data_IF_404140453150
#
_entry.id   IF_404140453150
#
_cell.length_a   1.000
_cell.length_b   1.000
_cell.length_c   1.000
_cell.angle_alpha   90.00
_cell.angle_beta   90.00
_cell.angle_gamma   90.00
#
_symmetry.space_group_name_H-M   'P 1'
#
loop_
_entity.id
_entity.type
_entity.pdbx_description
1 polymer ?
#
# COMPACT_ATOMS: atom_id res chain seq x y z
N UNK A 1 -12.65 -39.81 -45.48
CA UNK A 1 -12.30 -40.26 -44.32
C UNK A 1 -10.69 -39.92 -43.96
N UNK A 2 -9.95 -38.98 -42.64
CA UNK A 2 -10.76 -38.26 -42.09
C UNK A 2 -9.58 -37.03 -41.64
N UNK A 3 -10.25 -36.23 -41.31
CA UNK A 3 -9.17 -35.09 -40.20
C UNK A 3 -9.01 -35.36 -38.95
N UNK A 4 -7.95 -35.11 -38.58
CA UNK A 4 -7.64 -34.98 -37.49
C UNK A 4 -8.16 -34.37 -36.18
N UNK A 5 -8.56 -34.43 -35.40
CA UNK A 5 -9.68 -33.81 -34.42
C UNK A 5 -8.95 -32.26 -34.13
N UNK A 6 -9.78 -31.72 -34.13
CA UNK A 6 -9.51 -29.80 -33.35
C UNK A 6 -9.71 -30.10 -31.73
N UNK A 7 -8.47 -29.61 -31.07
CA UNK A 7 -8.51 -29.52 -29.35
C UNK A 7 -9.79 -28.59 -28.87
N UNK A 8 -9.92 -28.49 -28.12
CA UNK A 8 -11.50 -27.74 -27.84
C UNK A 8 -10.52 -26.59 -27.18
N UNK A 9 -11.04 -25.64 -27.92
CA UNK A 9 -10.48 -24.16 -27.36
C UNK A 9 -11.57 -23.92 -26.47
N UNK A 10 -10.74 -23.82 -25.47
CA UNK A 10 -11.75 -23.68 -23.96
C UNK A 10 -11.03 -21.99 -24.27
N UNK A 11 -12.96 -21.47 -25.01
CA UNK A 11 -13.66 -20.29 -24.63
C UNK A 11 -13.66 -20.11 -22.70
N UNK A 12 -12.49 -19.79 -22.21
CA UNK A 12 -12.94 -18.82 -21.50
C UNK A 12 -14.33 -17.63 -21.53
N UNK A 13 -14.79 -18.01 -21.26
CA UNK A 13 -16.59 -16.87 -20.77
C UNK A 13 -15.87 -16.08 -20.09
N UNK A 14 -15.88 -14.89 -20.26
CA UNK A 14 -15.83 -13.77 -19.21
C UNK A 14 -16.78 -13.37 -17.65
N UNK A 15 -16.72 -14.01 -17.02
CA UNK A 15 -17.68 -13.85 -16.15
C UNK A 15 -17.01 -12.55 -15.83
N UNK A 16 -17.90 -11.30 -15.66
CA UNK A 16 -17.60 -10.04 -14.94
C UNK A 16 -17.69 -9.89 -13.30
N UNK A 17 -16.16 -9.96 -12.79
CA UNK A 17 -16.22 -10.48 -11.43
C UNK A 17 -16.76 -8.79 -10.96
N UNK A 18 -17.66 -9.37 -10.15
CA UNK A 18 -18.29 -7.98 -8.98
C UNK A 18 -17.91 -7.36 -8.00
N UNK A 19 -17.71 -5.83 -8.16
CA UNK A 19 -16.73 -4.75 -7.74
C UNK A 19 -17.10 -4.71 -6.44
N UNK A 20 -16.45 -5.07 -5.10
CA UNK A 20 -17.08 -4.39 -4.23
C UNK A 20 -15.57 -3.84 -2.71
N UNK A 21 -14.97 -2.49 -3.54
CA UNK A 21 -14.73 -1.12 -2.38
C UNK A 21 -13.89 -1.08 -1.03
N UNK A 22 -12.79 -1.96 -1.56
CA UNK A 22 -12.00 -2.14 -0.07
C UNK A 22 -10.77 -0.94 0.46
N UNK A 23 -9.87 -1.55 -0.18
CA UNK A 23 -8.58 -1.62 0.63
C UNK A 23 -7.35 -0.03 1.23
N UNK A 24 -8.41 1.03 0.23
CA UNK A 24 -7.72 2.22 0.61
C UNK A 24 -8.48 3.38 1.77
N UNK A 25 -7.79 2.85 2.92
CA UNK A 25 -8.21 3.71 3.62
C UNK A 25 -7.88 4.68 3.97
N UNK A 26 -8.97 5.76 4.17
CA UNK A 26 -8.41 6.90 4.20
C UNK A 26 -8.78 7.93 5.01
N UNK A 27 -8.15 8.47 6.08
CA UNK A 27 -8.25 9.03 7.45
C UNK A 27 -7.69 10.80 7.35
N UNK A 28 -9.35 11.40 6.94
CA UNK A 28 -8.51 13.01 7.11
C UNK A 28 -8.22 13.73 9.06
N UNK A 29 -7.03 14.30 8.73
CA UNK A 29 -6.64 15.03 9.48
C UNK A 29 -7.41 16.28 9.54
N UNK A 30 -7.65 16.28 11.26
CA UNK A 30 -8.43 17.45 11.72
C UNK A 30 -7.71 17.93 12.58
N UNK A 31 -7.21 19.22 12.02
CA UNK A 31 -6.79 20.63 12.97
C UNK A 31 -7.40 21.18 13.77
N UNK A 32 -7.71 21.06 15.13
CA UNK A 32 -8.14 22.19 16.11
C UNK A 32 -7.65 23.14 15.09
N UNK A 33 -8.23 24.97 14.45
CA UNK A 33 -8.14 25.81 14.57
C UNK A 33 -9.11 26.74 15.80
N UNK A 34 -8.09 26.89 16.76
CA UNK A 34 -8.46 27.78 17.97
C UNK A 34 -8.63 28.97 17.10
N UNK A 35 -9.94 29.93 17.10
CA UNK A 35 -10.18 31.24 16.82
C UNK A 35 -10.07 32.35 17.79
N UNK A 36 -9.08 33.45 18.15
CA UNK A 36 -9.06 34.52 18.66
C UNK A 36 -9.71 35.12 20.07
N UNK A 37 -8.41 35.35 20.54
CA UNK A 37 -8.61 37.35 21.37
C UNK A 37 -7.99 37.33 22.22
N UNK A 38 -7.21 38.44 22.13
CA UNK A 38 -6.17 39.12 23.13
C UNK A 38 -4.91 39.55 23.27
N UNK A 39 -4.45 40.59 22.41
CA UNK A 39 -3.42 41.48 22.75
C UNK A 39 -1.95 41.26 23.55
N UNK A 40 -0.75 41.30 23.01
CA UNK A 40 0.16 42.05 24.19
C UNK A 40 1.70 41.30 24.30
N UNK A 41 2.71 41.99 23.56
CA UNK A 41 4.07 41.42 23.36
C UNK A 41 4.89 41.81 24.98
N UNK A 42 5.48 41.31 25.97
CA UNK A 42 7.03 41.01 26.87
C UNK A 42 7.01 39.72 26.59
N UNK A 43 8.35 40.30 27.23
CA UNK A 43 9.69 39.42 27.32
C UNK A 43 10.38 38.29 27.76
N UNK A 44 10.96 37.18 26.89
CA UNK A 44 11.29 36.14 27.73
C UNK A 44 11.96 36.36 29.28
N UNK A 45 11.50 35.66 29.73
CA UNK A 45 12.41 34.95 30.78
C UNK A 45 12.47 33.51 30.81
N UNK A 46 14.01 33.48 31.17
CA UNK A 46 14.23 31.68 31.02
C UNK A 46 14.35 30.87 32.17
N UNK A 47 12.65 30.19 32.50
CA UNK A 47 12.77 28.92 33.43
C UNK A 47 11.56 27.85 32.85
N UNK A 48 11.09 26.72 32.91
CA UNK A 48 10.13 26.39 32.81
C UNK A 48 9.14 26.57 31.75
N UNK A 49 9.10 25.45 30.23
CA UNK A 49 7.73 25.14 29.71
C UNK A 49 7.56 23.83 29.45
N UNK A 50 6.36 23.02 29.38
CA UNK A 50 5.91 21.56 29.25
C UNK A 50 5.95 21.97 27.74
N UNK A 51 6.25 20.92 27.27
CA UNK A 51 6.26 19.94 25.98
C UNK A 51 5.23 20.30 24.67
N UNK A 52 4.02 21.58 25.60
CA UNK A 52 2.71 22.24 24.89
C UNK A 52 2.87 22.83 24.25
N UNK A 53 4.05 23.88 24.46
CA UNK A 53 4.20 24.98 23.36
C UNK A 53 4.91 25.04 22.04
N UNK A 54 5.77 23.68 21.75
CA UNK A 54 6.10 23.31 20.62
C UNK A 54 5.28 23.06 19.29
N UNK A 55 3.83 22.86 19.86
CA UNK A 55 2.80 22.57 18.90
C UNK A 55 1.99 24.11 18.81
N UNK A 56 2.11 24.66 18.89
CA UNK A 56 1.91 26.18 18.51
C UNK A 56 2.73 27.04 17.59
N UNK A 57 3.49 27.00 17.77
CA UNK A 57 5.25 27.55 16.84
C UNK A 57 4.63 26.95 15.06
N UNK A 58 3.90 25.73 15.04
CA UNK A 58 4.50 24.88 13.99
C UNK A 58 3.36 25.36 12.95
N UNK A 59 2.10 26.05 14.07
CA UNK A 59 1.39 26.20 12.89
C UNK A 59 1.34 27.93 12.21
N UNK A 60 1.79 28.90 12.74
CA UNK A 60 2.15 30.02 12.14
C UNK A 60 3.26 30.19 10.88
N UNK A 61 4.17 28.71 11.34
CA UNK A 61 5.23 28.95 10.29
C UNK A 61 5.52 28.07 9.16
N UNK A 62 3.97 27.02 9.06
CA UNK A 62 3.92 26.27 8.22
C UNK A 62 2.73 27.16 7.07
N UNK A 63 2.58 28.27 6.47
CA UNK A 63 2.51 28.47 5.22
C UNK A 63 3.32 27.23 4.11
N UNK A 64 2.45 26.82 3.14
CA UNK A 64 2.81 25.83 2.66
C UNK A 64 3.47 24.27 2.82
N UNK A 65 2.80 23.37 2.24
CA UNK A 65 2.80 21.75 2.92
C UNK A 65 4.05 21.42 3.63
N UNK A 66 4.71 21.25 4.53
CA UNK A 66 5.53 20.43 5.41
C UNK A 66 5.86 19.11 5.16
N UNK A 67 7.49 19.36 4.82
CA UNK A 67 8.13 17.70 4.41
C UNK A 67 7.81 17.69 5.37
N UNK A 68 7.42 15.94 5.16
CA UNK A 68 7.04 14.77 6.19
C UNK A 68 8.54 14.86 7.25
N UNK A 69 8.43 14.76 8.74
CA UNK A 69 9.47 14.03 9.29
C UNK A 69 9.06 12.72 9.58
N UNK A 70 10.45 12.04 9.22
CA UNK A 70 10.06 10.26 9.30
C UNK A 70 11.52 9.94 9.87
N UNK A 71 11.95 8.82 9.79
CA UNK A 71 13.02 7.66 10.11
C UNK A 71 12.65 6.36 9.96
N UNK A 72 13.47 5.86 9.12
CA UNK A 72 13.56 4.15 8.81
C UNK A 72 14.19 3.44 9.41
N UNK A 73 13.79 2.50 9.34
CA UNK A 73 15.56 1.32 9.95
C UNK A 73 14.96 0.14 9.28
N UNK A 74 15.73 -0.45 8.51
CA UNK A 74 15.78 -1.53 8.27
C UNK A 74 16.80 -2.55 8.01
N UNK A 75 17.39 -3.70 8.59
CA UNK A 75 18.20 -4.79 9.32
C UNK A 75 17.98 -5.95 9.18
N UNK A 76 18.76 -6.81 8.62
CA UNK A 76 18.56 -8.40 8.54
C UNK A 76 18.04 -9.16 9.68
N UNK A 77 18.82 -8.50 10.90
CA UNK A 77 18.12 -8.75 12.38
C UNK A 77 19.21 -10.87 12.23
N UNK A 78 18.45 -11.25 12.75
CA UNK A 78 18.98 -13.09 12.64
C UNK A 78 18.75 -13.75 11.15
N UNK A 79 18.07 -12.98 10.58
CA UNK A 79 17.89 -13.84 9.27
C UNK A 79 19.08 -13.99 8.52
N UNK A 80 19.25 -15.21 7.63
CA UNK A 80 20.21 -15.49 6.85
C UNK A 80 20.09 -14.64 6.14
N UNK A 81 19.16 -14.02 5.33
CA UNK A 81 19.50 -13.08 4.42
C UNK A 81 18.45 -11.92 4.51
N UNK A 82 18.67 -10.64 3.63
CA UNK A 82 17.89 -9.63 3.73
C UNK A 82 16.61 -9.83 2.98
N UNK A 83 15.53 -9.59 2.83
CA UNK A 83 14.58 -9.60 2.06
C UNK A 83 13.32 -8.79 2.17
N UNK A 84 13.47 -8.25 3.27
CA UNK A 84 13.13 -6.90 4.03
C UNK A 84 13.46 -5.28 3.11
N UNK A 85 12.53 -4.87 2.75
CA UNK A 85 12.79 -3.27 1.99
C UNK A 85 12.41 -2.55 2.36
N UNK A 86 12.32 -1.15 2.85
CA UNK A 86 11.48 0.18 2.79
C UNK A 86 11.59 1.19 1.50
N UNK A 87 10.71 1.51 1.35
CA UNK A 87 11.05 2.99 0.39
C UNK A 87 10.27 4.13 0.80
N UNK A 88 11.13 5.22 0.20
CA UNK A 88 10.28 6.61 0.84
C UNK A 88 10.68 7.83 -0.06
N UNK A 89 9.61 8.07 -0.50
CA UNK A 89 9.62 9.10 -1.72
C UNK A 89 8.83 10.19 -1.24
N UNK A 90 9.56 11.20 -1.08
CA UNK A 90 9.05 12.91 -1.00
C UNK A 90 8.58 13.07 -2.00
N UNK A 91 7.45 14.01 -2.40
CA UNK A 91 7.14 14.75 -3.43
C UNK A 91 6.90 13.72 -4.69
N UNK A 92 6.38 12.48 -4.27
CA UNK A 92 6.73 11.35 -5.47
C UNK A 92 5.67 12.11 -6.90
N UNK A 93 4.49 12.89 -6.64
CA UNK A 93 3.49 13.06 -7.70
C UNK A 93 3.46 14.65 -7.45
N UNK A 94 3.88 15.81 -8.39
CA UNK A 94 4.23 16.96 -8.52
C UNK A 94 2.64 17.71 -9.54
N UNK A 95 1.69 17.09 -9.66
CA UNK A 95 0.77 17.16 -10.89
C UNK A 95 0.13 18.76 -9.98
N UNK A 96 -0.09 19.58 -10.93
CA UNK A 96 0.00 20.62 -9.98
C UNK A 96 -2.29 20.60 -9.73
N UNK A 97 -2.42 19.53 -10.71
CA UNK A 97 -4.13 19.53 -10.86
C UNK A 97 -4.31 18.41 -9.64
N UNK A 98 -3.70 17.46 -9.17
CA UNK A 98 -3.64 16.21 -8.28
C UNK A 98 -3.53 17.08 -6.95
N UNK A 99 -4.31 16.65 -5.60
CA UNK A 99 -4.61 16.98 -4.67
C UNK A 99 -4.49 18.54 -4.22
N UNK A 100 -4.79 19.23 -5.70
CA UNK A 100 -5.00 20.68 -5.38
C UNK A 100 -3.85 21.48 -5.55
N UNK A 101 -2.27 20.49 -5.95
CA UNK A 101 -1.26 21.03 -6.41
C UNK A 101 -0.44 20.58 -5.03
N UNK A 102 -0.66 20.19 -3.91
CA UNK A 102 -0.37 20.01 -2.85
C UNK A 102 1.07 18.77 -2.93
N UNK A 103 2.07 18.47 -2.66
CA UNK A 103 2.73 17.49 -2.30
C UNK A 103 1.83 16.28 -1.76
N UNK A 104 2.58 15.12 -2.51
CA UNK A 104 2.15 13.78 -1.84
C UNK A 104 3.17 13.29 -1.41
N UNK A 105 3.48 12.34 -0.56
CA UNK A 105 4.92 11.49 0.15
C UNK A 105 4.78 10.40 0.19
N UNK A 106 5.40 9.80 -0.19
CA UNK A 106 5.13 8.13 -0.21
C UNK A 106 6.20 7.42 0.46
N UNK A 107 5.26 6.16 1.49
CA UNK A 107 6.16 5.76 2.23
C UNK A 107 6.04 3.82 2.11
N UNK A 108 6.74 3.07 1.68
CA UNK A 108 6.56 1.79 2.07
C UNK A 108 7.00 0.83 2.67
N UNK A 109 6.73 -0.22 2.90
CA UNK A 109 7.56 -1.63 3.76
C UNK A 109 6.64 -2.77 2.91
N UNK A 110 7.85 -3.50 2.45
CA UNK A 110 7.91 -4.59 1.53
C UNK A 110 8.51 -5.82 2.52
N UNK A 111 7.43 -6.36 2.70
CA UNK A 111 8.63 -8.41 3.40
C UNK A 111 8.39 -8.91 2.01
N UNK A 112 9.95 -9.19 1.79
CA UNK A 112 9.99 -10.06 0.63
C UNK A 112 10.00 -11.81 1.43
N UNK A 113 9.68 -12.57 0.44
CA UNK A 113 9.81 -13.61 0.90
C UNK A 113 10.08 -15.05 -0.19
N UNK A 114 10.99 -15.91 -0.01
CA UNK A 114 11.12 -16.78 -1.70
C UNK A 114 12.70 -15.95 -1.78
N UNK A 115 13.52 -14.32 -1.61
CA UNK A 115 14.15 -14.15 -2.02
C UNK A 115 13.38 -12.07 -2.02
N UNK A 116 14.81 -11.27 -2.53
CA UNK A 116 14.09 -10.26 -2.39
C UNK A 116 14.07 -9.36 -3.95
N UNK A 117 13.43 -10.22 -4.71
CA UNK A 117 13.41 -9.67 -5.92
C UNK A 117 12.24 -8.96 -6.34
N UNK A 118 11.23 -9.55 -5.67
CA UNK A 118 9.93 -9.00 -5.85
C UNK A 118 9.97 -7.77 -4.41
N UNK A 119 10.75 -7.42 -3.25
CA UNK A 119 10.70 -6.51 -2.56
C UNK A 119 11.52 -5.22 -3.15
N UNK A 120 12.55 -5.68 -3.87
CA UNK A 120 13.45 -4.85 -4.34
C UNK A 120 12.82 -4.28 -5.29
N UNK A 121 12.55 -4.75 -6.60
CA UNK A 121 11.45 -4.07 -7.17
C UNK A 121 10.24 -3.26 -7.00
N UNK A 122 9.45 -3.65 -5.69
CA UNK A 122 9.06 -2.70 -5.11
C UNK A 122 9.41 -1.63 -4.60
N UNK A 123 10.27 -1.40 -4.03
CA UNK A 123 11.23 -0.40 -3.78
C UNK A 123 11.38 0.64 -4.62
N UNK A 124 12.03 0.13 -5.91
CA UNK A 124 12.41 0.60 -6.88
C UNK A 124 11.65 1.64 -7.48
N UNK A 125 10.02 0.64 -7.90
CA UNK A 125 9.09 1.09 -8.77
C UNK A 125 7.74 1.88 -8.42
N UNK A 126 7.79 1.10 -7.49
CA UNK A 126 5.94 1.16 -6.63
C UNK A 126 5.37 2.58 -7.04
N UNK A 127 6.27 3.63 -6.03
CA UNK A 127 6.22 4.75 -5.89
C UNK A 127 5.83 5.32 -7.40
N UNK A 128 6.54 5.01 -8.71
CA UNK A 128 6.66 5.56 -9.82
C UNK A 128 5.22 5.32 -10.56
N UNK A 129 5.04 4.13 -10.22
CA UNK A 129 3.75 3.47 -11.10
C UNK A 129 2.63 4.06 -10.51
N UNK A 130 2.92 4.02 -8.87
CA UNK A 130 1.72 4.95 -8.37
C UNK A 130 1.37 6.62 -9.04
N UNK A 131 2.24 7.05 -9.25
CA UNK A 131 2.59 8.29 -9.96
C UNK A 131 1.93 8.70 -10.96
N UNK A 132 2.29 7.33 -11.97
CA UNK A 132 1.53 7.27 -13.61
C UNK A 132 0.29 6.93 -13.57
N UNK A 133 -0.04 5.94 -12.44
CA UNK A 133 -1.34 5.79 -12.61
C UNK A 133 -2.63 6.95 -11.76
N UNK A 134 -1.88 7.69 -11.12
CA UNK A 134 -2.56 8.78 -10.51
C UNK A 134 -3.07 10.21 -11.33
N UNK A 135 -1.73 9.92 -12.07
CA UNK A 135 -1.89 10.83 -13.42
C UNK A 135 -2.58 10.79 -14.06
N UNK A 136 -2.98 9.30 -14.86
CA UNK A 136 -3.49 9.01 -16.10
C UNK A 136 -4.95 9.00 -15.79
N UNK A 137 -5.65 8.22 -14.18
CA UNK A 137 -6.97 8.68 -13.39
C UNK A 137 -7.05 10.13 -13.54
N UNK A 138 -6.67 11.03 -13.31
CA UNK A 138 -6.64 12.38 -13.28
C UNK A 138 -6.95 12.77 -14.53
N UNK A 139 -5.93 13.11 -15.19
CA UNK A 139 -6.30 13.13 -16.95
C UNK A 139 -7.93 12.47 -17.68
N UNK A 140 -7.79 11.63 -17.07
CA UNK A 140 -9.17 10.92 -17.72
C UNK A 140 -10.37 11.10 -17.43
N UNK A 141 -10.30 11.18 -15.79
CA UNK A 141 -11.38 11.38 -15.14
C UNK A 141 -12.12 13.12 -14.41
N UNK A 142 -11.01 13.43 -14.53
CA UNK A 142 -10.45 14.59 -13.96
C UNK A 142 -10.75 14.73 -12.73
N UNK A 143 -11.95 16.07 -11.95
CA UNK A 143 -12.56 16.28 -10.39
C UNK A 143 -13.74 15.82 -10.73
N UNK A 144 -14.64 14.90 -11.66
CA UNK A 144 -15.80 14.70 -11.32
C UNK A 144 -15.75 13.31 -10.66
N UNK A 145 -15.21 12.71 -10.43
CA UNK A 145 -14.72 11.55 -8.98
C UNK A 145 -14.33 12.15 -8.12
N UNK A 146 -14.92 11.67 -7.08
CA UNK A 146 -14.63 11.78 -5.87
C UNK A 146 -12.99 10.87 -5.54
N UNK A 147 -12.20 12.20 -4.45
CA UNK A 147 -10.89 12.15 -4.61
C UNK A 147 -10.40 10.40 -4.08
N UNK A 148 -11.54 9.95 -3.10
CA UNK A 148 -10.94 9.06 -2.09
C UNK A 148 -10.99 7.65 -3.73
N UNK A 149 -11.92 7.61 -4.21
CA UNK A 149 -12.43 6.80 -5.91
C UNK A 149 -10.95 6.75 -6.71
N UNK A 150 -11.19 7.71 -6.64
CA UNK A 150 -9.76 8.40 -8.20
C UNK A 150 -8.37 7.78 -7.38
N UNK A 151 -8.65 7.88 -6.38
CA UNK A 151 -7.20 7.36 -5.59
C UNK A 151 -6.74 5.82 -5.98
N UNK A 152 -8.38 5.67 -5.57
CA UNK A 152 -8.24 3.96 -5.09
C UNK A 152 -8.21 3.27 -6.05
N UNK A 153 -8.53 3.50 -7.50
CA UNK A 153 -8.87 2.88 -8.60
C UNK A 153 -7.14 3.10 -9.47
N UNK A 154 -6.54 4.36 -8.71
CA UNK A 154 -5.09 4.16 -9.14
C UNK A 154 -4.15 3.25 -8.88
N UNK A 155 -4.60 3.15 -7.07
CA UNK A 155 -3.57 2.14 -6.24
C UNK A 155 -3.67 0.71 -7.12
N UNK A 156 -5.12 0.15 -7.04
CA UNK A 156 -5.53 -0.54 -7.61
C UNK A 156 -4.74 -1.30 -8.82
N UNK A 157 -4.72 -0.23 -9.35
CA UNK A 157 -4.21 -0.63 -10.98
C UNK A 157 -2.81 -0.40 -10.92
N UNK A 158 -2.25 0.52 -10.03
CA UNK A 158 -0.66 -0.08 -9.41
C UNK A 158 -0.18 -1.31 -8.98
N UNK A 159 -0.76 -1.94 -8.04
CA UNK A 159 -0.71 -3.21 -7.48
C UNK A 159 -0.69 -4.05 -8.73
N UNK A 160 -2.03 -4.39 -9.37
CA UNK A 160 -1.98 -5.08 -10.35
C UNK A 160 -0.70 -4.82 -11.78
N UNK A 161 -0.47 -3.47 -11.53
CA UNK A 161 0.61 -3.21 -13.06
C UNK A 161 1.78 -3.98 -12.06
N UNK A 162 2.10 -3.61 -10.66
CA UNK A 162 3.62 -4.30 -9.96
C UNK A 162 3.67 -5.67 -10.19
N UNK A 163 2.63 -6.74 -10.02
CA UNK A 163 2.54 -7.74 -10.31
C UNK A 163 3.13 -8.33 -11.60
N UNK A 164 2.28 -7.67 -12.39
CA UNK A 164 3.13 -7.76 -13.97
C UNK A 164 4.56 -7.77 -14.43
N UNK A 165 5.43 -6.66 -13.70
CA UNK A 165 6.06 -5.57 -13.90
C UNK A 165 7.02 -7.19 -13.20
N UNK A 166 6.63 -7.27 -11.55
CA UNK A 166 7.29 -8.16 -11.04
C UNK A 166 7.76 -9.80 -11.78
N UNK A 167 6.49 -10.21 -12.58
CA UNK A 167 6.78 -11.40 -13.08
C UNK A 167 7.52 -11.25 -14.32
N UNK A 168 7.57 -10.35 -15.14
CA UNK A 168 8.24 -9.91 -16.37
C UNK A 168 9.72 -9.55 -16.26
N UNK A 169 10.29 -8.29 -15.18
CA UNK A 169 11.27 -7.72 -15.15
C UNK A 169 12.30 -8.06 -14.27
N UNK A 170 13.44 -8.23 -14.86
CA UNK A 170 14.73 -8.45 -13.70
C UNK A 170 14.79 -7.15 -12.50
N UNK A 171 15.79 -7.18 -11.61
CA UNK A 171 15.57 -5.83 -10.77
C UNK A 171 16.83 -5.13 -12.06
N UNK A 172 17.66 -5.46 -12.49
CA UNK A 172 18.08 -4.65 -13.58
C UNK A 172 17.51 -4.06 -13.93
N UNK A 173 16.22 -4.18 -14.34
CA UNK A 173 15.84 -3.23 -15.62
C UNK A 173 15.38 -4.08 -16.75
N UNK A 174 16.03 -5.26 -17.00
CA UNK A 174 16.04 -5.78 -18.16
C UNK A 174 15.14 -7.19 -18.23
N UNK A 175 13.89 -7.22 -19.38
CA UNK A 175 13.08 -8.10 -19.58
C UNK A 175 13.76 -9.77 -19.60
N UNK A 176 13.01 -10.80 -18.59
CA UNK A 176 13.57 -11.72 -18.41
C UNK A 176 14.23 -12.18 -18.91
N UNK A 177 13.69 -12.75 -20.21
CA UNK A 177 14.99 -13.64 -21.51
C UNK A 177 15.89 -12.65 -21.91
N UNK A 178 16.09 -11.23 -21.90
CA UNK A 178 17.28 -10.88 -22.15
C UNK A 178 18.64 -10.57 -21.18
N UNK A 179 18.02 -11.28 -19.42
CA UNK A 179 19.35 -11.01 -19.26
C UNK A 179 19.82 -12.11 -18.59
N UNK A 180 21.06 -12.43 -19.27
CA UNK A 180 21.92 -13.52 -19.43
C UNK A 180 22.74 -13.83 -18.21
N UNK A 181 23.02 -13.03 -17.16
CA UNK A 181 23.38 -12.89 -15.71
C UNK A 181 23.04 -12.80 -14.53
N UNK A 182 21.81 -11.78 -14.80
CA UNK A 182 21.69 -11.66 -13.07
C UNK A 182 19.99 -12.48 -12.84
N UNK A 183 19.76 -13.04 -13.59
CA UNK A 183 18.10 -13.27 -13.80
C UNK A 183 17.75 -14.86 -14.71
N UNK A 184 17.39 -15.84 -13.42
CA UNK A 184 17.01 -17.26 -14.04
C UNK A 184 15.47 -16.97 -13.35
N UNK A 185 14.88 -17.05 -14.89
CA UNK A 185 13.42 -16.68 -14.53
C UNK A 185 12.17 -17.89 -14.05
N UNK A 186 13.13 -18.93 -13.96
CA UNK A 186 12.13 -20.35 -13.33
C UNK A 186 12.53 -20.09 -11.85
N UNK A 187 13.18 -19.70 -10.98
CA UNK A 187 13.68 -19.21 -9.84
C UNK A 187 12.54 -18.34 -9.04
N UNK A 188 11.71 -17.76 -10.27
CA UNK A 188 10.81 -16.73 -8.95
C UNK A 188 9.25 -17.36 -8.71
N UNK A 189 8.72 -18.05 -9.87
CA UNK A 189 7.58 -18.61 -9.16
C UNK A 189 6.77 -19.14 -8.17
N UNK A 190 7.94 -19.14 -7.30
CA UNK A 190 7.47 -19.09 -5.67
C UNK A 190 8.52 -17.97 -4.68
N UNK A 191 8.72 -16.60 -5.43
CA UNK A 191 9.08 -15.36 -4.58
C UNK A 191 8.01 -14.33 -4.68
N UNK A 192 7.95 -13.88 -3.85
CA UNK A 192 6.83 -12.69 -3.61
C UNK A 192 7.10 -11.51 -2.53
N UNK A 193 6.58 -10.43 -2.15
CA UNK A 193 6.68 -9.49 -1.21
C UNK A 193 4.69 -9.34 -0.84
N UNK A 194 4.95 -8.57 0.65
CA UNK A 194 4.04 -7.79 1.10
C UNK A 194 4.45 -6.86 0.69
N UNK A 195 3.23 -5.71 0.68
CA UNK A 195 3.39 -4.19 0.37
C UNK A 195 2.34 -3.41 1.23
N UNK A 196 2.79 -2.96 2.71
CA UNK A 196 1.88 -2.24 2.69
C UNK A 196 2.68 -0.56 2.93
N UNK A 197 1.58 0.23 2.26
CA UNK A 197 1.71 1.44 1.13
C UNK A 197 1.17 2.40 2.54
N UNK A 198 2.04 3.90 2.37
CA UNK A 198 0.91 4.68 2.96
C UNK A 198 1.29 6.13 1.84
N UNK A 199 0.61 6.76 1.36
CA UNK A 199 0.48 8.00 1.05
C UNK A 199 -0.19 8.92 1.99
N UNK A 200 0.93 10.04 2.06
CA UNK A 200 1.35 11.83 2.77
C UNK A 200 0.06 12.64 2.20
N UNK A 201 -1.16 13.08 2.30
CA UNK A 201 -1.06 14.23 2.11
C UNK A 201 -1.33 15.20 3.02
N UNK A 202 -1.30 16.93 3.23
CA UNK A 202 -1.31 17.50 3.56
C UNK A 202 -2.31 17.40 4.79
N UNK A 203 -3.60 16.82 4.58
CA UNK A 203 -5.15 17.03 5.32
C UNK A 203 -5.34 15.42 5.14
N UNK A 204 -4.73 14.15 4.80
CA UNK A 204 -5.46 12.66 4.43
C UNK A 204 -4.02 12.21 4.16
N UNK A 205 -4.39 10.51 5.52
CA UNK A 205 -3.43 9.04 5.09
C UNK A 205 -4.39 8.20 4.48
N UNK A 206 -3.33 7.96 3.34
CA UNK A 206 -4.20 6.88 2.55
C UNK A 206 -3.41 5.45 2.71
N UNK A 207 -4.22 4.75 3.33
CA UNK A 207 -3.07 3.15 3.11
C UNK A 207 -3.62 2.92 2.64
N UNK A 208 -2.35 1.24 1.57
CA UNK A 208 -3.19 0.59 1.22
C UNK A 208 -2.15 -0.62 1.31
N UNK A 209 -2.60 -2.08 1.49
CA UNK A 209 -1.75 -3.19 2.22
C UNK A 209 -2.28 -4.24 1.53
N UNK A 210 -1.10 -4.73 1.23
CA UNK A 210 -1.18 -6.63 0.50
C UNK A 210 -0.12 -7.20 1.15
N UNK A 211 -0.42 -8.14 2.09
CA UNK A 211 -0.04 -8.89 3.34
C UNK A 211 -0.30 -8.86 4.62
N UNK A 212 0.70 -9.28 5.76
CA UNK A 212 0.26 -9.30 6.47
C UNK A 212 1.68 -8.40 7.31
N UNK A 213 2.73 -7.50 6.55
CA UNK A 213 2.62 -6.31 6.87
C UNK A 213 1.82 -5.18 7.31
N UNK A 214 2.10 -4.08 8.16
CA UNK A 214 0.95 -3.20 9.02
C UNK A 214 1.81 -1.99 9.03
N UNK A 215 0.67 -1.04 8.63
CA UNK A 215 0.46 0.46 8.98
C UNK A 215 -0.78 0.64 10.47
N UNK A 216 -0.10 1.18 11.58
CA UNK A 216 -0.81 1.96 12.54
C UNK A 216 -0.53 3.26 12.86
N UNK A 217 -1.53 3.80 12.82
CA UNK A 217 -2.03 5.54 13.13
C UNK A 217 -1.62 5.42 15.04
N UNK A 218 -0.86 6.35 15.12
CA UNK A 218 -0.88 6.72 17.10
C UNK A 218 -1.92 7.93 16.81
N UNK A 219 -3.03 8.26 17.29
CA UNK A 219 -3.82 9.34 18.34
C UNK A 219 -4.40 9.31 19.35
N UNK A 220 -3.95 10.46 19.69
CA UNK A 220 -4.20 11.17 20.96
C UNK A 220 -3.99 9.84 22.04
N UNK A 221 -2.71 9.57 21.44
CA UNK A 221 -1.45 8.16 22.70
C UNK A 221 -2.26 6.65 22.62
N UNK A 222 -3.05 6.47 21.12
CA UNK A 222 -4.24 5.55 20.90
C UNK A 222 -3.39 5.10 19.76
N UNK A 223 -3.29 3.61 19.46
CA UNK A 223 -2.88 2.92 18.61
C UNK A 223 -4.50 2.53 17.54
N UNK A 224 -4.41 2.99 16.18
CA UNK A 224 -5.59 3.00 15.55
C UNK A 224 -4.71 2.04 14.27
N UNK A 225 -5.45 0.68 13.91
CA UNK A 225 -4.97 -0.36 12.79
C UNK A 225 -5.33 0.73 11.64
N UNK A 226 -4.63 0.83 10.58
CA UNK A 226 -4.92 1.77 9.50
C UNK A 226 -4.96 0.25 8.09
N UNK A 227 -4.14 -0.65 8.52
CA UNK A 227 -4.58 -1.79 7.36
C UNK A 227 -5.07 -2.94 8.48
N UNK A 228 -5.48 -3.90 7.78
CA UNK A 228 -6.00 -5.20 8.35
C UNK A 228 -4.42 -6.45 7.57
N UNK A 229 -4.07 -7.13 8.38
CA UNK A 229 -3.53 -7.98 8.01
C UNK A 229 -4.19 -9.02 7.00
N UNK A 230 -3.68 -9.88 5.76
CA UNK A 230 -4.15 -10.74 4.89
C UNK A 230 -3.81 -12.14 5.57
N UNK A 231 -4.23 -12.87 6.78
CA UNK A 231 -3.77 -14.15 7.29
C UNK A 231 -4.73 -15.29 6.33
N UNK A 232 -4.70 -16.30 6.35
CA UNK A 232 -5.25 -17.08 5.69
C UNK A 232 -6.46 -17.53 6.36
N UNK A 233 -6.62 -17.63 7.99
CA UNK A 233 -7.64 -18.20 8.93
C UNK A 233 -8.73 -16.88 9.02
N UNK A 234 -8.65 -15.67 8.30
CA UNK A 234 -9.69 -14.60 7.80
C UNK A 234 -11.10 -15.40 7.44
N UNK A 235 -11.85 -15.33 7.88
CA UNK A 235 -13.35 -16.08 7.48
C UNK A 235 -13.39 -15.33 5.79
N UNK A 236 -13.71 -14.21 5.69
CA UNK A 236 -13.43 -13.63 3.95
C UNK A 236 -12.42 -14.43 3.36
N UNK A 237 -11.40 -14.35 3.48
CA UNK A 237 -10.05 -14.79 3.17
C UNK A 237 -10.00 -16.52 3.13
N UNK A 238 -10.63 -17.25 3.98
CA UNK A 238 -10.62 -18.65 3.84
C UNK A 238 -11.76 -19.29 3.03
N UNK A 239 -12.88 -18.07 2.54
CA UNK A 239 -13.83 -18.24 2.04
C UNK A 239 -13.39 -18.21 0.44
N UNK A 240 -12.71 -17.14 0.15
CA UNK A 240 -11.83 -16.59 -0.96
C UNK A 240 -11.25 -17.74 -1.22
N UNK A 241 -9.97 -18.34 -0.61
CA UNK A 241 -8.87 -18.96 -1.34
C UNK A 241 -9.79 -20.79 -0.93
N UNK A 242 -10.98 -21.13 -0.68
CA UNK A 242 -11.42 -22.16 -0.92
C UNK A 242 -12.51 -22.26 -1.92
N UNK A 243 -13.70 -20.83 -2.47
CA UNK A 243 -13.80 -20.80 -3.97
C UNK A 243 -12.99 -20.87 -4.67
N UNK A 244 -11.32 -20.33 -4.88
CA UNK A 244 -10.48 -20.68 -5.86
C UNK A 244 -9.86 -22.05 -6.11
N UNK A 245 -9.97 -22.71 -4.74
CA UNK A 245 -9.81 -24.14 -5.31
C UNK A 245 -8.62 -24.60 -4.31
N UNK A 246 -8.04 -23.31 -3.25
CA UNK A 246 -6.72 -23.70 -2.67
C UNK A 246 -7.71 -24.55 -1.49
N UNK A 247 -6.81 -24.66 -0.30
CA UNK A 247 -7.01 -25.27 1.23
C UNK A 247 -5.71 -25.05 2.09
N UNK A 248 -6.41 -24.66 3.34
CA UNK A 248 -5.71 -23.72 4.33
C UNK A 248 -5.12 -25.11 5.27
N UNK A 249 -3.84 -24.93 5.61
CA UNK A 249 -2.99 -26.51 6.33
C UNK A 249 -2.71 -25.72 7.48
N UNK A 250 -3.16 -26.27 8.51
CA UNK A 250 -2.04 -25.83 9.84
C UNK A 250 -1.18 -26.40 9.78
N UNK A 251 0.24 -25.82 9.71
CA UNK A 251 1.45 -25.68 9.87
C UNK A 251 2.29 -25.17 10.73
N UNK A 252 2.70 -24.85 11.72
CA UNK A 252 3.05 -23.56 12.57
C UNK A 252 1.95 -22.53 12.34
N UNK A 253 1.17 -22.36 12.49
CA UNK A 253 0.08 -21.06 11.33
C UNK A 253 -0.93 -21.64 10.46
N UNK A 254 -1.98 -20.87 10.57
CA UNK A 254 -2.33 -21.25 9.45
C UNK A 254 -1.76 -20.72 7.95
N UNK A 255 -1.86 -21.58 6.96
CA UNK A 255 -1.09 -21.61 5.94
C UNK A 255 -1.92 -21.92 4.43
N UNK A 256 -1.53 -21.18 3.23
CA UNK A 256 -2.38 -21.20 1.67
C UNK A 256 -1.54 -22.56 1.10
N UNK A 257 -2.14 -23.40 0.96
CA UNK A 257 -1.95 -24.81 0.29
C UNK A 257 -0.89 -25.41 1.52
N UNK A 258 -0.65 -25.24 2.75
CA UNK A 258 0.72 -25.45 3.76
C UNK A 258 2.37 -24.93 3.17
N UNK A 259 2.16 -23.38 2.62
CA UNK A 259 3.34 -22.58 1.80
C UNK A 259 2.94 -21.60 2.48
N UNK A 260 2.45 -20.58 2.22
CA UNK A 260 2.13 -19.38 3.13
C UNK A 260 1.52 -19.07 3.81
N UNK A 261 1.75 -18.07 4.81
CA UNK A 261 1.24 -17.53 6.42
C UNK A 261 0.68 -16.67 5.87
N UNK A 262 -0.21 -16.07 4.55
CA UNK A 262 -0.65 -14.85 4.49
C UNK A 262 -1.07 -14.79 3.14
N UNK A 263 -2.52 -14.32 2.91
CA UNK A 263 -3.61 -15.10 1.98
C UNK A 263 -3.43 -14.32 0.82
N UNK A 264 -2.76 -12.88 0.82
CA UNK A 264 -2.48 -12.05 -0.39
C UNK A 264 -1.06 -11.31 -0.49
N UNK A 265 -0.49 -11.23 -1.01
CA UNK A 265 0.88 -11.03 -1.54
C UNK A 265 0.98 -10.55 -2.93
N UNK A 266 1.96 -9.24 -3.21
CA UNK A 266 2.49 -9.11 -4.81
C UNK A 266 3.42 -10.57 -5.02
N UNK A 267 2.82 -10.28 -6.37
CA UNK A 267 3.19 -12.33 -6.76
C UNK A 267 3.18 -13.38 -6.21
N UNK A 268 2.70 -14.54 -6.58
CA UNK A 268 3.79 -15.44 -6.12
C UNK A 268 2.74 -16.67 -7.33
N UNK A 269 3.35 -16.80 -8.26
CA UNK A 269 2.50 -17.14 -9.90
C UNK A 269 2.13 -18.98 -9.77
N UNK A 270 2.51 -19.42 -9.00
CA UNK A 270 2.19 -21.02 -9.04
C UNK A 270 0.68 -20.78 -7.79
N UNK A 271 0.48 -19.37 -7.21
CA UNK A 271 -1.31 -19.05 -6.29
C UNK A 271 -1.84 -18.34 -7.35
N UNK A 272 -1.87 -18.15 -8.37
CA UNK A 272 -2.03 -16.62 -8.95
C UNK A 272 -3.58 -16.49 -8.95
N UNK A 273 -4.77 -17.58 -8.91
CA UNK A 273 -5.95 -18.13 -8.58
C UNK A 273 -6.33 -17.81 -7.05
N UNK A 274 -5.59 -18.03 -6.26
CA UNK A 274 -5.55 -18.12 -4.83
C UNK A 274 -5.20 -17.43 -4.10
N UNK A 275 -3.83 -16.57 -4.51
CA UNK A 275 -3.46 -15.16 -4.10
C UNK A 275 -4.51 -13.73 -5.28
N UNK A 276 -5.28 -13.47 -4.68
CA UNK A 276 -5.78 -12.45 -5.19
C UNK A 276 -5.91 -11.24 -4.63
N UNK A 277 -5.24 -9.89 -5.35
CA UNK A 277 -4.93 -8.39 -4.89
C UNK A 277 -6.75 -8.33 -5.12
N UNK A 278 -7.36 -8.68 -3.77
CA UNK A 278 -8.87 -7.87 -3.71
C UNK A 278 -9.44 -7.09 -2.53
N UNK A 279 -10.07 -6.18 -2.12
CA UNK A 279 -10.01 -4.96 -1.14
C UNK A 279 -11.32 -5.31 -0.42
N UNK A 280 -11.09 -5.64 0.57
CA UNK A 280 -12.08 -5.43 1.38
C UNK A 280 -12.44 -3.98 1.83
N UNK A 281 -13.57 -3.54 2.07
CA UNK A 281 -14.13 -2.24 2.57
C UNK A 281 -14.12 -2.38 4.22
N UNK A 282 -13.64 -1.47 5.39
CA UNK A 282 -14.10 -1.28 6.76
C UNK A 282 -14.28 0.12 7.03
N UNK A 283 -15.36 1.13 7.09
CA UNK A 283 -15.53 2.04 7.67
C UNK A 283 -15.07 3.50 7.73
N UNK A 284 -15.38 4.35 6.81
CA UNK A 284 -15.81 6.02 7.25
C UNK A 284 -15.26 5.89 8.76
N UNK A 285 -14.35 5.81 9.62
CA UNK A 285 -14.25 6.84 10.72
C UNK A 285 -14.93 7.53 11.06
N UNK A 286 -15.55 8.81 10.53
CA UNK A 286 -16.11 9.87 11.05
C UNK A 286 -15.93 9.96 12.64
N UNK A 287 -15.01 10.38 12.72
CA UNK A 287 -14.45 10.99 14.29
C UNK A 287 -15.12 12.42 14.62
N UNK A 288 -16.09 12.26 15.03
CA UNK A 288 -17.44 12.92 15.82
C UNK A 288 -16.48 13.70 16.32
N UNK A 289 -16.67 15.06 16.92
CA UNK A 289 -15.95 15.29 17.88
C UNK A 289 -16.74 15.47 19.26
N UNK A 290 -17.94 14.63 19.44
CA UNK A 290 -19.21 14.58 20.62
C UNK A 290 -18.54 13.18 21.50
N UNK A 291 -17.82 12.34 21.45
CA UNK A 291 -17.10 11.82 22.73
C UNK A 291 -15.83 11.51 23.52
N UNK A 292 -16.16 12.81 24.32
CA UNK A 292 -14.82 13.08 25.48
C UNK A 292 -16.07 13.32 26.41
N UNK A 293 -16.28 12.54 27.57
CA UNK A 293 -15.93 12.82 29.05
C UNK A 293 -14.95 13.95 29.11
#
# INVERSE_FOLDING_TARGET
MEQPAGQPILKSESDACEVHRGQVVETRLSLRTGGSAGSSWSAISSSETPFRKRHLVLEEALGENPMPIFGSISIQGLADRMEDTVAVQENFCDQPDIAGGKPLHFFAVYDGHGGSHVSTLCKNLMHQIIAEELKHMWSTRGSKDDWADLVRAAIEKSFLRMDYVALNLCICGKKGSYCRYCCKPKEYAMVGSTAAVAILTPNRIIVANCGDSRAVLCRARKPIALSVDHKPDRPEELVRIKKAGGHIVYRDGFRVNGILDMSRSLVIYSFESILTLENHYGREKRFSSKEMP
#
